data_IF_312965648239
#
_entry.id   IF_312965648239
#
_cell.length_a   1.000
_cell.length_b   1.000
_cell.length_c   1.000
_cell.angle_alpha   90.00
_cell.angle_beta   90.00
_cell.angle_gamma   90.00
#
_symmetry.space_group_name_H-M   'P 1'
#
loop_
_entity.id
_entity.type
_entity.pdbx_description
1 polymer ?
#
# COMPACT_ATOMS: atom_id res chain seq x y z
N UNK A 1 16.55 -1.38 -5.85
CA UNK A 1 15.69 -1.04 -6.73
C UNK A 1 14.82 0.15 -6.08
N UNK A 2 14.27 1.13 -6.32
CA UNK A 2 13.61 2.11 -5.75
C UNK A 2 12.03 1.95 -5.96
N UNK A 3 11.08 1.71 -5.02
CA UNK A 3 9.94 1.21 -5.52
C UNK A 3 9.09 2.63 -5.47
N UNK A 4 7.95 2.28 -6.28
CA UNK A 4 7.28 4.10 -6.31
C UNK A 4 6.13 3.76 -6.37
N UNK A 5 5.11 2.47 -6.52
CA UNK A 5 3.76 1.90 -6.33
C UNK A 5 4.00 0.88 -5.97
N UNK A 6 3.08 0.76 -4.89
CA UNK A 6 2.65 -1.32 -4.53
C UNK A 6 1.09 -1.45 -4.10
N UNK A 7 0.41 -2.38 -4.88
CA UNK A 7 -0.84 -2.93 -4.58
C UNK A 7 -1.00 -3.95 -3.68
N UNK A 8 -1.62 -3.86 -2.76
CA UNK A 8 -1.74 -4.40 -1.66
C UNK A 8 -3.58 -5.27 -1.96
N UNK A 9 -3.66 -6.38 -1.38
CA UNK A 9 -5.20 -6.09 -1.26
C UNK A 9 -5.38 -6.57 0.15
N UNK A 10 -6.25 -6.17 0.61
CA UNK A 10 -6.52 -6.42 1.83
C UNK A 10 -8.25 -7.44 2.61
N UNK A 11 -8.62 -7.50 3.32
CA UNK A 11 -9.94 -7.79 3.75
C UNK A 11 -10.29 -7.13 4.52
N UNK A 12 -11.37 -6.62 4.23
CA UNK A 12 -12.29 -5.54 5.36
C UNK A 12 -13.85 -5.66 4.92
N UNK A 13 -14.81 -5.78 6.04
CA UNK A 13 -16.06 -5.24 6.03
C UNK A 13 -16.76 -4.21 5.71
N UNK A 14 -15.89 -2.98 6.01
CA UNK A 14 -16.16 -1.80 5.62
C UNK A 14 -16.08 -1.14 4.31
N UNK A 15 -16.64 -0.09 4.33
CA UNK A 15 -16.94 0.91 2.40
C UNK A 15 -15.17 1.60 2.07
N UNK A 16 -15.18 1.80 1.05
CA UNK A 16 -14.36 2.25 0.25
C UNK A 16 -13.31 3.42 1.24
N UNK A 17 -14.39 4.27 1.79
CA UNK A 17 -13.49 5.54 2.34
C UNK A 17 -13.42 5.18 3.63
N UNK A 18 -14.30 4.42 4.16
CA UNK A 18 -13.88 3.94 5.91
C UNK A 18 -12.47 3.29 5.46
N UNK A 19 -12.39 2.51 4.47
CA UNK A 19 -11.01 2.23 4.65
C UNK A 19 -9.99 2.90 4.23
N UNK A 20 -10.40 3.81 3.44
CA UNK A 20 -9.30 5.17 3.33
C UNK A 20 -8.84 5.77 4.49
N UNK A 21 -9.66 6.27 4.90
CA UNK A 21 -9.51 7.18 6.09
C UNK A 21 -8.75 6.59 7.40
N UNK A 22 -9.07 4.70 7.13
CA UNK A 22 -8.44 4.20 8.33
C UNK A 22 -7.03 3.76 8.06
N UNK A 23 -6.77 3.84 7.04
CA UNK A 23 -5.17 3.22 6.07
C UNK A 23 -4.85 5.16 6.12
N UNK A 24 -5.53 6.16 5.94
CA UNK A 24 -4.31 7.37 6.34
C UNK A 24 -4.19 7.38 7.60
N UNK A 25 -4.78 7.19 8.86
CA UNK A 25 -4.17 7.48 9.94
C UNK A 25 -3.26 6.38 10.19
N UNK A 26 -3.60 4.92 9.86
CA UNK A 26 -2.41 4.35 10.21
C UNK A 26 -0.83 4.64 9.31
N UNK A 27 -1.15 5.36 8.54
CA UNK A 27 0.38 5.50 7.41
C UNK A 27 0.59 7.21 7.67
N UNK A 28 0.36 8.04 8.58
CA UNK A 28 0.40 8.90 9.56
C UNK A 28 1.73 8.92 9.25
N UNK A 29 2.74 9.69 8.69
CA UNK A 29 4.34 9.80 8.47
C UNK A 29 4.93 8.64 7.72
N UNK A 30 4.38 8.29 6.98
CA UNK A 30 5.14 6.92 6.48
C UNK A 30 5.10 7.11 5.24
N UNK A 31 6.33 7.29 4.35
CA UNK A 31 6.88 7.44 3.48
C UNK A 31 5.95 6.77 2.46
N UNK A 32 4.74 6.12 2.09
CA UNK A 32 3.73 5.55 1.40
C UNK A 32 2.38 6.20 1.27
N UNK A 33 1.30 6.91 0.62
CA UNK A 33 1.05 7.37 0.66
C UNK A 33 -0.23 6.40 0.06
N UNK A 34 -1.60 6.48 0.45
CA UNK A 34 -2.78 5.82 -0.30
C UNK A 34 -2.92 6.27 -1.18
N UNK A 35 -3.51 6.20 -2.35
CA UNK A 35 -3.54 6.75 -3.55
C UNK A 35 -4.97 6.35 -4.05
N UNK A 36 -5.58 5.07 -3.88
CA UNK A 36 -6.80 4.59 -4.03
C UNK A 36 -6.82 3.12 -3.23
N UNK A 37 -8.22 2.64 -3.21
CA UNK A 37 -9.05 1.84 -2.91
C UNK A 37 -10.44 1.73 -3.30
N UNK A 38 -10.20 0.56 -4.67
CA UNK A 38 -10.90 -0.29 -5.31
C UNK A 38 -11.18 -1.63 -4.65
N UNK A 39 -13.11 -1.74 -4.53
CA UNK A 39 -13.63 -3.19 -4.65
C UNK A 39 -12.90 -4.51 -5.35
N UNK A 40 -12.84 -5.28 -5.01
CA UNK A 40 -12.34 -6.11 -6.17
C UNK A 40 -13.27 -7.32 -6.01
N UNK A 41 -13.33 -7.88 -5.20
CA UNK A 41 -14.93 -8.69 -5.04
C UNK A 41 -14.80 -9.48 -3.15
N UNK A 42 -16.24 -9.70 -3.16
CA UNK A 42 -16.35 -10.05 -1.61
C UNK A 42 -16.13 -8.84 -0.63
N UNK A 43 -15.39 -8.98 -0.04
CA UNK A 43 -14.89 -8.12 1.36
C UNK A 43 -13.49 -8.08 1.00
N UNK A 44 -12.94 -8.43 -0.69
CA UNK A 44 -11.14 -8.52 -1.10
C UNK A 44 -11.43 -6.57 -1.52
N UNK A 45 -10.35 -6.16 -0.58
CA UNK A 45 -9.93 -4.26 -1.17
C UNK A 45 -8.72 -4.09 -1.87
N UNK A 46 -8.33 -3.59 -3.17
CA UNK A 46 -7.06 -3.55 -3.55
C UNK A 46 -6.76 -1.85 -2.94
N UNK A 47 -5.75 -1.64 -2.36
CA UNK A 47 -5.12 -0.15 -2.20
C UNK A 47 -4.01 -0.34 -3.05
N UNK A 48 -3.85 0.68 -3.35
CA UNK A 48 -2.62 1.63 -3.98
C UNK A 48 -2.10 2.32 -3.28
N UNK A 49 -0.42 2.48 -3.33
CA UNK A 49 0.33 3.08 -1.99
C UNK A 49 0.99 3.41 -3.06
N UNK A 50 1.52 4.77 -3.21
CA UNK A 50 2.60 5.67 -3.73
C UNK A 50 3.34 6.04 -3.03
N UNK A 51 4.83 6.62 -3.44
CA UNK A 51 5.97 6.80 -2.98
C UNK A 51 5.90 8.73 -2.70
N UNK A 52 5.66 9.00 -1.88
CA UNK A 52 5.77 10.63 -1.67
C UNK A 52 7.28 11.28 -2.50
N UNK A 53 6.70 12.27 -3.28
CA UNK A 53 7.80 12.67 -4.31
C UNK A 53 9.48 13.08 -3.23
N UNK A 54 10.36 12.61 -3.82
CA UNK A 54 11.51 13.02 -3.26
C UNK A 54 12.31 11.44 -2.34
N UNK A 55 11.54 10.78 -1.76
CA UNK A 55 11.92 9.67 -1.06
C UNK A 55 12.01 8.57 -1.73
N UNK A 56 13.31 7.81 -1.50
CA UNK A 56 13.70 6.59 -2.35
C UNK A 56 13.19 5.62 -1.09
N UNK A 57 12.27 4.40 -1.84
CA UNK A 57 11.98 3.68 -0.58
C UNK A 57 12.48 1.81 -1.45
N UNK A 58 13.65 1.48 -0.28
CA UNK A 58 13.46 0.33 -0.73
C UNK A 58 12.53 -0.89 -0.59
N UNK A 59 12.68 -2.02 -0.63
CA UNK A 59 12.55 -3.66 -0.53
C UNK A 59 11.85 -3.77 1.01
N UNK A 60 12.64 -2.99 2.03
CA UNK A 60 12.23 -3.35 3.53
C UNK A 60 10.83 -2.23 3.74
N UNK A 61 10.84 -1.47 3.06
CA UNK A 61 9.31 -0.68 3.13
C UNK A 61 7.72 -1.46 2.95
N UNK A 62 8.14 -2.50 2.59
CA UNK A 62 6.80 -2.99 1.94
C UNK A 62 7.10 -3.72 3.05
N UNK A 63 7.64 -4.69 3.70
CA UNK A 63 7.41 -5.30 5.12
C UNK A 63 6.83 -4.66 6.07
N UNK A 64 7.40 -3.04 6.38
CA UNK A 64 7.04 -2.33 7.21
C UNK A 64 5.53 -1.91 7.15
N UNK A 65 5.24 -1.60 5.88
CA UNK A 65 3.76 -1.03 5.10
C UNK A 65 2.79 -2.54 5.68
N UNK A 66 2.96 -3.50 5.27
CA UNK A 66 2.59 -4.87 5.36
C UNK A 66 2.25 -5.16 6.97
N UNK A 67 3.25 -4.51 7.87
CA UNK A 67 3.28 -5.16 9.16
C UNK A 67 2.12 -4.05 10.19
N UNK A 68 2.13 -2.76 9.19
CA UNK A 68 1.16 -1.77 9.55
C UNK A 68 -0.18 -2.14 9.41
N UNK A 69 -0.20 -2.47 7.56
CA UNK A 69 -1.49 -2.87 7.74
C UNK A 69 -2.41 -4.07 8.52
N UNK A 70 -1.39 -4.86 8.69
CA UNK A 70 -2.02 -6.15 9.54
C UNK A 70 -2.17 -5.82 10.84
N UNK A 71 -2.18 -4.53 11.52
CA UNK A 71 -2.31 -4.35 12.95
C UNK A 71 -4.32 -4.31 12.82
N UNK A 72 -4.84 -3.84 11.59
CA UNK A 72 -6.22 -3.65 11.59
C UNK A 72 -6.87 -4.56 10.29
N UNK A 73 -5.92 -4.90 9.82
CA UNK A 73 -6.68 -5.16 8.27
C UNK A 73 -6.01 -6.71 8.09
N UNK A 74 -6.58 -7.76 7.77
CA UNK A 74 -6.36 -9.11 6.98
C UNK A 74 -5.89 -8.71 5.36
N UNK A 75 -4.25 -8.83 5.75
CA UNK A 75 -3.70 -8.62 4.31
C UNK A 75 -3.80 -9.86 3.67
N UNK A 76 -4.41 -9.82 2.42
CA UNK A 76 -4.43 -11.48 1.41
C UNK A 76 -3.10 -11.32 0.61
N UNK A 77 -3.05 -10.10 -0.19
CA UNK A 77 -1.54 -10.73 -1.31
C UNK A 77 -1.20 -9.29 -1.45
N UNK A 78 0.07 -8.69 -2.04
CA UNK A 78 0.97 -7.78 -2.13
C UNK A 78 1.07 -8.31 -4.00
N UNK A 79 -0.40 -7.54 -4.45
CA UNK A 79 -0.32 -7.73 -6.25
C UNK A 79 0.99 -7.06 -6.86
N UNK A 80 1.27 -6.05 -6.50
CA UNK A 80 2.31 -5.36 -7.48
C UNK A 80 3.46 -4.75 -6.57
N UNK A 81 4.58 -4.82 -7.21
CA UNK A 81 5.79 -3.58 -6.69
C UNK A 81 6.42 -3.06 -7.79
N UNK A 82 6.07 -1.59 -8.36
CA UNK A 82 6.91 -1.15 -9.49
C UNK A 82 7.82 0.15 -8.71
N UNK A 83 8.74 0.07 -9.62
CA UNK A 83 9.92 1.22 -9.71
C UNK A 83 10.77 1.25 -10.93
N UNK A 84 11.28 2.38 -11.09
CA UNK A 84 11.93 2.82 -12.15
C UNK A 84 13.11 1.51 -12.46
N UNK A 85 12.84 0.82 -13.71
CA UNK A 85 14.15 0.05 -13.77
C UNK A 85 15.52 0.47 -13.51
N UNK A 86 16.34 0.06 -13.03
CA UNK A 86 17.69 0.84 -12.68
C UNK A 86 18.09 0.70 -14.17
N UNK A 87 18.69 1.61 -14.62
CA UNK A 87 19.38 2.06 -15.98
C UNK A 87 20.52 1.13 -15.69
N UNK A 88 20.99 -0.08 -15.78
CA UNK A 88 21.61 -0.39 -15.82
C UNK A 88 22.49 -0.03 -17.32
N UNK A 89 23.42 1.43 -16.59
CA UNK A 89 24.25 1.97 -17.50
C UNK A 89 25.77 1.68 -17.33
#
# INVERSE_FOLDING_TARGET
MPIKEIDIVVKDEGTADEIQVRIGHLLCGFPLGLTSVNHVRGLDWRCRFTVNEGIDVGFRKIAELQSVLAGEFDIRLVERVSGPAAHLV
#
